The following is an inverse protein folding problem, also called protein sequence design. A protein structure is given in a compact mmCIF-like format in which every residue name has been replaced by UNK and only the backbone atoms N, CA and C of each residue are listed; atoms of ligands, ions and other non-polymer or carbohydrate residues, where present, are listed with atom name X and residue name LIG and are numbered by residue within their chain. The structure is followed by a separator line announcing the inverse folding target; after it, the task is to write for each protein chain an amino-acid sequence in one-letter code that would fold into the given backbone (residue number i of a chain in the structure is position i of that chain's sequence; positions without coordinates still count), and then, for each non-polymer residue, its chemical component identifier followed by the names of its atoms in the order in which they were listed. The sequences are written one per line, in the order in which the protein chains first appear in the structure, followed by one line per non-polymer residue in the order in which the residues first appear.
data_IF_814557028487
#
_entry.id   IF_814557028487
#
_cell.length_a   1.000
_cell.length_b   1.000
_cell.length_c   1.000
_cell.angle_alpha   90.00
_cell.angle_beta   90.00
_cell.angle_gamma   90.00
#
_symmetry.space_group_name_H-M   'P 1'
#
loop_
_entity.id
_entity.type
_entity.pdbx_description
1 polymer ?
#
# COMPACT_ATOMS: atom_id res chain seq x y z
N UNK A 1 -3.15 -16.34 57.24
CA UNK A 1 -3.98 -15.50 56.85
C UNK A 1 -2.65 -14.21 57.64
N UNK A 2 -1.99 -13.70 56.78
CA UNK A 2 -1.09 -12.36 57.11
C UNK A 2 -1.10 -11.44 55.55
N UNK A 3 -1.81 -10.24 56.20
CA UNK A 3 -1.88 -9.16 54.76
C UNK A 3 -0.89 -8.92 54.81
N UNK A 4 -0.08 -7.91 53.56
CA UNK A 4 0.76 -7.30 53.57
C UNK A 4 0.17 -5.63 53.43
N UNK A 5 0.88 -4.70 53.58
CA UNK A 5 0.59 -3.27 53.27
C UNK A 5 1.06 -2.99 52.16
N UNK A 6 1.06 -1.96 51.20
CA UNK A 6 1.47 -1.53 50.83
C UNK A 6 1.73 -0.11 50.84
N UNK A 7 2.76 0.53 50.54
CA UNK A 7 3.08 1.57 50.82
C UNK A 7 4.05 1.92 49.75
N UNK A 8 3.52 3.24 48.73
CA UNK A 8 4.62 3.80 47.75
C UNK A 8 5.79 5.03 48.42
N UNK A 9 7.19 4.25 47.47
CA UNK A 9 8.50 5.32 48.16
C UNK A 9 8.10 5.91 46.36
N UNK A 10 8.02 7.51 46.89
CA UNK A 10 8.43 8.31 45.88
C UNK A 10 9.54 8.84 46.27
N UNK A 11 10.57 8.12 45.76
CA UNK A 11 12.14 8.89 45.82
C UNK A 11 12.36 9.48 44.85
N UNK A 12 12.79 10.96 44.87
CA UNK A 12 13.57 12.16 43.72
C UNK A 12 15.17 12.02 43.61
N UNK A 13 15.43 12.48 42.29
CA UNK A 13 16.46 13.22 41.85
C UNK A 13 17.28 12.28 41.51
N UNK A 14 17.53 12.11 40.51
CA UNK A 14 18.67 12.82 39.70
C UNK A 14 18.45 13.27 38.48
N UNK A 15 19.53 14.71 37.87
CA UNK A 15 19.34 15.38 36.93
C UNK A 15 20.93 14.54 35.99
N UNK A 16 20.73 14.32 34.92
CA UNK A 16 21.11 14.18 33.86
C UNK A 16 20.91 14.92 33.01
N UNK A 17 21.63 16.25 32.71
CA UNK A 17 21.38 17.11 31.84
C UNK A 17 22.85 16.62 30.67
N UNK A 18 22.35 16.71 29.87
CA UNK A 18 23.17 17.21 28.00
C UNK A 18 23.42 15.74 27.82
N UNK A 19 23.55 15.51 26.24
CA UNK A 19 23.24 15.89 25.08
C UNK A 19 23.09 15.50 24.15
N UNK A 20 21.40 15.82 23.50
CA UNK A 20 21.57 15.02 21.89
C UNK A 20 20.58 15.88 21.61
N UNK A 21 20.74 17.05 20.98
CA UNK A 21 19.73 17.95 19.98
C UNK A 21 19.49 16.97 18.45
N UNK A 22 19.30 15.58 18.68
CA UNK A 22 18.60 14.79 17.55
C UNK A 22 17.33 15.71 17.04
N UNK A 23 17.10 16.42 16.25
CA UNK A 23 16.57 16.89 15.05
C UNK A 23 14.82 15.91 14.56
N UNK A 24 14.28 16.06 16.28
CA UNK A 24 12.55 14.60 16.01
C UNK A 24 12.28 15.16 13.92
N UNK A 25 12.13 14.24 13.66
CA UNK A 25 11.54 15.19 12.04
C UNK A 25 10.20 15.60 11.89
N UNK A 26 10.29 16.94 11.51
CA UNK A 26 8.57 17.16 11.42
C UNK A 26 7.50 15.98 10.89
N UNK A 27 6.58 15.99 11.72
CA UNK A 27 5.44 15.12 12.07
C UNK A 27 5.39 14.46 10.17
N UNK A 28 6.05 13.25 9.76
CA UNK A 28 5.69 12.84 8.20
C UNK A 28 4.37 12.25 8.09
N UNK A 29 3.55 13.23 9.05
CA UNK A 29 1.80 12.61 8.76
C UNK A 29 1.32 13.93 7.56
N UNK A 30 1.67 14.39 7.01
CA UNK A 30 1.31 15.48 5.90
C UNK A 30 1.98 15.47 4.91
N UNK A 31 2.69 14.14 4.20
CA UNK A 31 3.11 14.43 2.76
C UNK A 31 1.77 14.31 2.49
N UNK A 32 1.14 15.22 1.38
CA UNK A 32 0.27 14.36 0.16
C UNK A 32 0.59 13.33 -0.61
N UNK A 33 -0.23 12.21 -0.16
CA UNK A 33 0.08 10.92 -0.68
C UNK A 33 0.19 11.37 -2.11
N UNK A 34 1.37 10.76 -2.81
CA UNK A 34 1.85 11.36 -4.10
C UNK A 34 0.89 10.31 -5.89
N UNK A 35 -0.10 9.30 -4.29
CA UNK A 35 -1.33 8.30 -5.38
C UNK A 35 -2.34 9.56 -4.99
N UNK A 36 -2.71 10.27 -4.15
CA UNK A 36 -3.81 10.71 -3.22
C UNK A 36 -4.96 11.22 -3.44
N UNK A 37 -5.08 11.86 -4.86
CA UNK A 37 -6.00 12.60 -5.76
C UNK A 37 -7.21 12.18 -7.18
N UNK A 38 -7.18 10.74 -7.15
CA UNK A 38 -7.88 10.24 -8.39
C UNK A 38 -8.44 9.20 -8.36
N UNK A 39 -8.75 8.55 -7.39
CA UNK A 39 -9.41 7.66 -6.81
C UNK A 39 -10.85 8.15 -6.58
N UNK A 40 -12.05 7.80 -7.34
CA UNK A 40 -13.18 7.92 -6.81
C UNK A 40 -13.39 6.83 -6.86
N UNK A 41 -13.61 6.43 -4.56
CA UNK A 41 -13.58 5.48 -4.39
C UNK A 41 -14.75 4.78 -4.82
N UNK A 42 -14.99 3.73 -5.83
CA UNK A 42 -16.47 2.89 -5.95
C UNK A 42 -16.21 1.82 -4.85
N UNK A 43 -16.35 2.16 -3.75
CA UNK A 43 -16.67 0.69 -2.65
C UNK A 43 -17.30 -0.69 -3.47
N UNK A 44 -16.66 -1.54 -3.27
CA UNK A 44 -17.79 -3.30 -4.31
C UNK A 44 -17.83 -3.01 -5.33
N UNK A 45 -16.64 -2.00 -6.33
CA UNK A 45 -16.92 -2.45 -7.90
C UNK A 45 -16.51 -3.54 -8.11
N UNK A 46 -15.94 -4.46 -7.58
CA UNK A 46 -15.41 -5.85 -7.95
C UNK A 46 -16.42 -6.85 -8.16
N UNK A 47 -17.86 -6.22 -6.93
CA UNK A 47 -19.21 -7.27 -7.17
C UNK A 47 -19.92 -7.14 -8.24
N UNK A 48 -19.75 -6.20 -9.15
CA UNK A 48 -20.21 -5.88 -10.36
C UNK A 48 -19.70 -6.18 -11.76
N UNK A 49 -18.04 -6.01 -11.71
CA UNK A 49 -17.25 -6.35 -12.71
C UNK A 49 -17.63 -7.49 -12.87
N UNK A 50 -17.10 -7.37 -14.11
CA UNK A 50 -16.72 -8.80 -15.39
C UNK A 50 -15.13 -9.01 -15.28
N UNK A 51 -14.69 -10.24 -15.28
CA UNK A 51 -13.21 -10.52 -15.23
C UNK A 51 -13.08 -10.99 -16.30
N UNK A 52 -11.97 -10.71 -17.01
CA UNK A 52 -11.56 -11.59 -18.27
C UNK A 52 -10.23 -11.79 -17.94
N UNK A 53 -9.94 -13.94 -17.40
CA UNK A 53 -8.86 -14.14 -17.47
C UNK A 53 -7.89 -14.42 -18.76
N UNK A 54 -7.07 -14.25 -19.21
CA UNK A 54 -6.27 -14.68 -20.57
C UNK A 54 -4.77 -14.77 -20.42
N UNK A 55 -4.53 -15.86 -21.03
CA UNK A 55 -2.96 -16.16 -20.46
C UNK A 55 -2.43 -15.70 -22.29
N UNK A 56 -1.00 -15.01 -21.48
CA UNK A 56 -0.03 -14.24 -21.97
C UNK A 56 0.32 -14.68 -23.27
N UNK A 57 1.12 -16.17 -23.06
CA UNK A 57 1.21 -16.34 -23.73
C UNK A 57 0.74 -17.38 -25.38
N UNK A 58 -0.66 -17.08 -24.98
CA UNK A 58 -1.45 -17.37 -25.52
C UNK A 58 -2.50 -16.89 -26.64
N UNK A 59 -2.18 -15.35 -25.90
CA UNK A 59 -3.06 -14.59 -26.67
C UNK A 59 -2.96 -13.68 -27.85
N UNK A 60 -1.59 -13.16 -27.60
CA UNK A 60 -0.96 -12.05 -28.73
C UNK A 60 0.26 -11.85 -29.08
N UNK A 61 1.23 -12.76 -30.57
CA UNK A 61 2.26 -12.47 -30.84
C UNK A 61 2.72 -10.77 -31.12
N UNK A 62 3.66 -10.25 -30.28
CA UNK A 62 4.06 -9.11 -31.19
C UNK A 62 5.30 -8.94 -32.10
N UNK A 63 5.87 -9.84 -32.01
CA UNK A 63 7.26 -10.05 -32.43
C UNK A 63 7.87 -11.37 -33.44
N UNK A 64 6.62 -12.41 -33.54
CA UNK A 64 6.62 -13.39 -34.67
C UNK A 64 7.61 -14.34 -34.72
N UNK A 65 7.76 -14.65 -32.63
CA UNK A 65 8.52 -15.84 -31.69
C UNK A 65 7.73 -17.08 -31.53
N UNK A 66 6.23 -17.04 -31.95
CA UNK A 66 5.42 -17.74 -31.60
C UNK A 66 4.74 -17.84 -30.33
N UNK A 67 5.18 -17.28 -29.30
CA UNK A 67 4.55 -16.82 -27.78
C UNK A 67 3.92 -15.85 -27.73
N UNK A 68 3.06 -15.49 -27.22
CA UNK A 68 2.20 -14.33 -27.09
C UNK A 68 2.92 -13.52 -25.91
N UNK A 69 3.06 -12.07 -25.77
CA UNK A 69 3.84 -11.28 -24.97
C UNK A 69 3.02 -10.62 -24.32
N UNK A 70 3.45 -9.30 -23.74
CA UNK A 70 2.82 -8.43 -22.75
C UNK A 70 2.62 -7.16 -23.98
N UNK A 71 3.24 -6.95 -24.54
CA UNK A 71 2.82 -5.95 -25.91
C UNK A 71 1.98 -6.23 -26.80
N UNK A 72 1.90 -7.43 -27.21
CA UNK A 72 0.61 -8.38 -27.70
C UNK A 72 -0.49 -8.03 -27.24
N UNK A 73 -0.62 -8.31 -25.83
CA UNK A 73 -1.84 -8.14 -25.17
C UNK A 73 -1.91 -6.70 -24.89
N UNK A 74 -1.33 -5.67 -25.07
CA UNK A 74 -1.38 -4.41 -24.67
C UNK A 74 -2.20 -4.12 -25.83
N UNK A 75 -1.80 -4.22 -26.97
CA UNK A 75 -2.00 -4.00 -28.37
C UNK A 75 -3.81 -4.64 -28.70
N UNK A 76 -4.00 -5.09 -27.79
CA UNK A 76 -5.36 -5.97 -27.47
C UNK A 76 -6.04 -5.42 -26.75
N UNK A 77 -6.32 -4.41 -25.82
CA UNK A 77 -6.60 -4.07 -24.80
C UNK A 77 -8.20 -3.33 -25.27
N UNK A 78 -8.38 -2.55 -26.33
CA UNK A 78 -8.90 -1.93 -27.10
C UNK A 78 -10.03 -3.15 -27.00
N UNK A 79 -10.08 -4.32 -28.12
CA UNK A 79 -10.70 -5.64 -28.24
C UNK A 79 -11.56 -6.07 -27.09
N UNK A 80 -10.50 -6.28 -25.88
CA UNK A 80 -11.21 -6.50 -24.63
C UNK A 80 -12.11 -5.52 -24.39
N UNK A 81 -11.82 -3.73 -24.32
CA UNK A 81 -12.93 -3.03 -23.90
C UNK A 81 -14.37 -2.91 -24.82
N UNK A 82 -14.03 -3.13 -26.10
CA UNK A 82 -15.13 -3.59 -26.93
C UNK A 82 -15.77 -4.97 -26.78
N UNK A 83 -15.67 -5.75 -25.63
CA UNK A 83 -16.33 -6.56 -25.16
C UNK A 83 -16.99 -6.86 -24.24
N UNK A 84 -16.65 -5.63 -23.18
CA UNK A 84 -17.83 -5.27 -22.01
C UNK A 84 -16.72 -4.42 -21.34
#
# INVERSE_FOLDING_TARGET
MHGQPTHDTRTTSDQVTALETEARPPDARTAPDPFGAHTRSTPHWFKTAVFYEVSVRGFADSNGDGYGDLRGLIGKLDHLQWLG
#
